data_IF_377877248814
#
_entry.id   IF_377877248814
#
_cell.length_a   1.000
_cell.length_b   1.000
_cell.length_c   1.000
_cell.angle_alpha   90.00
_cell.angle_beta   90.00
_cell.angle_gamma   90.00
#
_symmetry.space_group_name_H-M   'P 1'
#
loop_
_entity.id
_entity.type
_entity.pdbx_description
1 polymer ?
#
# COMPACT_ATOMS: atom_id res chain seq x y z
N UNK A 1 5.23 32.79 2.55
CA UNK A 1 5.18 31.09 1.99
C UNK A 1 6.27 30.70 3.21
N UNK A 2 5.65 29.80 3.73
CA UNK A 2 7.09 29.40 4.70
C UNK A 2 6.83 27.40 4.32
N UNK A 3 7.85 27.26 3.50
CA UNK A 3 8.75 26.08 3.05
C UNK A 3 8.94 25.01 4.42
N UNK A 4 7.46 24.37 4.83
CA UNK A 4 7.60 23.10 5.26
C UNK A 4 8.67 22.36 5.48
N UNK A 5 9.39 22.29 6.73
CA UNK A 5 10.01 21.68 7.30
C UNK A 5 9.67 20.07 7.52
N UNK A 6 10.53 19.29 6.73
CA UNK A 6 10.48 17.81 7.42
C UNK A 6 12.04 17.52 8.17
N UNK A 7 11.36 17.14 9.34
CA UNK A 7 12.71 16.81 10.16
C UNK A 7 13.11 15.27 10.83
N UNK A 8 14.41 14.89 10.54
CA UNK A 8 14.67 13.64 10.16
C UNK A 8 15.01 13.79 12.16
N UNK A 9 14.29 12.52 11.99
CA UNK A 9 14.44 12.04 13.90
C UNK A 9 15.80 11.65 14.33
N UNK A 10 16.91 11.77 13.17
CA UNK A 10 18.39 11.25 13.31
C UNK A 10 18.96 10.16 12.20
N UNK A 11 19.98 10.40 11.97
CA UNK A 11 21.11 10.00 10.72
C UNK A 11 22.18 8.76 11.43
N UNK A 12 21.38 7.66 11.81
CA UNK A 12 21.87 6.55 12.26
C UNK A 12 22.99 5.90 11.12
N UNK A 13 23.73 5.69 11.29
CA UNK A 13 25.04 5.06 10.14
C UNK A 13 23.78 4.72 8.68
N UNK A 14 23.66 5.20 7.85
CA UNK A 14 22.87 5.77 6.64
C UNK A 14 21.50 5.76 6.63
N UNK A 15 21.11 5.27 7.58
CA UNK A 15 19.29 5.03 7.73
C UNK A 15 18.79 6.50 8.27
N UNK A 16 17.26 6.48 7.37
CA UNK A 16 16.88 7.66 7.89
C UNK A 16 15.70 7.10 8.43
N UNK A 17 15.44 7.83 9.61
CA UNK A 17 14.77 7.80 11.17
C UNK A 17 13.02 8.60 10.26
N UNK A 18 11.69 7.94 10.10
CA UNK A 18 10.29 8.74 10.10
C UNK A 18 9.98 8.16 10.60
N UNK A 19 9.30 9.43 11.11
CA UNK A 19 8.28 9.62 12.37
C UNK A 19 6.94 9.24 11.69
N UNK A 20 5.88 7.94 12.39
CA UNK A 20 4.88 7.94 11.77
C UNK A 20 3.72 8.59 12.98
N UNK A 21 3.17 9.00 12.23
CA UNK A 21 1.74 9.74 12.87
C UNK A 21 0.76 8.58 13.16
N UNK A 22 0.01 8.49 14.08
CA UNK A 22 -0.60 7.18 14.41
C UNK A 22 -2.30 6.90 13.21
N UNK A 23 -2.59 8.33 13.15
CA UNK A 23 -3.83 8.79 11.79
C UNK A 23 -3.46 9.01 10.34
N UNK A 24 -1.70 8.93 10.27
CA UNK A 24 -1.15 8.89 8.93
C UNK A 24 -0.08 8.70 8.78
N UNK A 25 0.16 7.59 8.56
CA UNK A 25 1.19 6.77 8.97
C UNK A 25 1.20 6.65 7.51
N UNK A 26 3.01 6.90 7.73
CA UNK A 26 3.76 7.40 5.93
C UNK A 26 4.52 5.86 5.98
N UNK A 27 4.63 5.12 6.80
CA UNK A 27 5.13 3.82 6.18
C UNK A 27 4.53 2.56 6.83
N UNK A 28 4.58 1.35 6.82
CA UNK A 28 3.55 0.22 7.35
C UNK A 28 4.30 -1.19 6.39
N UNK A 29 3.41 -1.80 6.99
CA UNK A 29 3.53 -3.38 6.30
C UNK A 29 2.08 -3.45 5.96
N UNK A 30 2.02 -4.72 4.82
CA UNK A 30 0.74 -5.46 4.00
C UNK A 30 0.84 -6.62 3.61
N UNK A 31 -0.01 -7.03 3.48
CA UNK A 31 -0.02 -8.65 3.02
C UNK A 31 -1.09 -9.01 2.27
N UNK A 32 -1.10 -9.44 0.23
CA UNK A 32 -1.32 -9.59 0.01
C UNK A 32 -1.89 -11.15 0.08
N UNK A 33 -3.48 -11.43 0.29
CA UNK A 33 -3.72 -12.36 0.84
C UNK A 33 -4.51 -13.90 -0.32
N UNK A 34 -3.45 -14.78 -0.50
CA UNK A 34 -4.08 -15.53 -1.64
C UNK A 34 -5.71 -16.04 -1.08
N UNK A 35 -5.73 -16.47 -2.13
CA UNK A 35 -7.46 -17.67 -2.58
C UNK A 35 -7.00 -18.86 -1.72
N UNK A 36 -7.89 -19.15 -0.77
CA UNK A 36 -7.81 -20.62 -0.07
C UNK A 36 -9.01 -21.54 -0.72
N UNK A 37 -9.85 -21.30 -0.75
CA UNK A 37 -11.58 -21.69 -0.99
C UNK A 37 -11.77 -20.97 -2.05
N UNK A 38 -12.61 -21.30 -2.88
CA UNK A 38 -13.05 -20.53 -4.14
C UNK A 38 -13.76 -21.37 -4.51
N UNK A 39 -15.01 -22.26 -4.35
CA UNK A 39 -16.08 -23.16 -4.91
C UNK A 39 -16.88 -22.87 -5.60
N UNK A 40 -17.45 -21.22 -5.90
CA UNK A 40 -18.12 -21.14 -7.39
C UNK A 40 -16.96 -20.48 -8.20
N UNK A 41 -15.91 -21.01 -8.03
CA UNK A 41 -15.06 -20.42 -9.58
C UNK A 41 -14.83 -19.02 -9.60
N UNK A 42 -15.45 -17.83 -8.88
CA UNK A 42 -15.55 -16.48 -9.13
C UNK A 42 -14.31 -15.60 -8.90
N UNK A 43 -13.40 -16.29 -8.59
CA UNK A 43 -11.94 -16.04 -8.06
C UNK A 43 -11.71 -15.11 -7.02
N UNK A 44 -12.46 -15.27 -6.11
CA UNK A 44 -12.68 -14.63 -4.85
C UNK A 44 -12.26 -15.59 -3.77
N UNK A 45 -11.87 -15.40 -2.72
CA UNK A 45 -11.58 -16.45 -1.21
C UNK A 45 -13.28 -16.23 -0.88
N UNK A 46 -14.12 -17.28 -0.80
CA UNK A 46 -15.29 -17.72 0.13
C UNK A 46 -15.77 -17.07 1.17
N UNK A 47 -14.22 -17.38 1.85
CA UNK A 47 -14.30 -16.92 3.55
C UNK A 47 -14.11 -15.23 3.69
N UNK A 48 -12.51 -15.11 3.27
CA UNK A 48 -11.75 -13.56 3.59
C UNK A 48 -12.51 -13.26 2.50
N UNK A 49 -13.28 -13.14 1.58
CA UNK A 49 -13.28 -11.93 0.39
C UNK A 49 -12.38 -11.37 -0.16
N UNK A 50 -11.44 -12.03 -0.65
CA UNK A 50 -10.55 -11.51 -1.22
C UNK A 50 -9.44 -11.91 -2.61
N UNK A 51 -9.47 -11.46 -3.59
CA UNK A 51 -9.11 -11.66 -4.55
C UNK A 51 -7.36 -12.12 -4.81
N UNK A 52 -7.19 -12.32 -4.32
CA UNK A 52 -5.81 -12.82 -4.31
C UNK A 52 -4.74 -12.06 -5.26
N UNK A 53 -5.58 -10.57 -5.67
CA UNK A 53 -4.62 -9.79 -6.44
C UNK A 53 -4.72 -8.43 -5.67
N UNK A 54 -4.94 -7.94 -5.04
CA UNK A 54 -4.99 -6.96 -4.30
C UNK A 54 -4.74 -6.40 -2.86
N UNK A 55 -4.05 -5.61 -2.18
CA UNK A 55 -4.10 -5.55 -0.82
C UNK A 55 -4.64 -3.86 -0.40
N UNK A 56 -5.38 -3.18 -0.09
CA UNK A 56 -5.64 -2.30 0.45
C UNK A 56 -5.01 -1.80 1.83
N UNK A 57 -4.62 -0.40 1.58
CA UNK A 57 -3.84 -0.23 2.69
C UNK A 57 -4.38 1.86 2.88
N UNK A 58 -5.29 1.76 4.16
CA UNK A 58 -6.18 3.52 4.52
C UNK A 58 -4.60 4.16 4.96
N UNK A 59 -4.74 4.80 4.89
CA UNK A 59 -3.74 6.41 5.53
C UNK A 59 -3.92 7.82 4.93
N UNK A 60 -3.93 8.39 6.00
CA UNK A 60 -4.43 10.22 5.49
C UNK A 60 -3.23 10.75 5.02
N UNK A 61 -2.04 9.72 5.19
CA UNK A 61 -0.88 10.53 3.76
C UNK A 61 -1.31 10.44 2.65
N UNK A 62 -1.95 9.88 2.05
CA UNK A 62 -2.05 9.61 0.69
C UNK A 62 -2.30 11.01 0.08
N UNK A 63 -1.50 11.91 -0.84
CA UNK A 63 -2.08 13.10 -1.37
C UNK A 63 -1.57 12.81 -3.19
N UNK A 64 -2.10 13.49 -3.55
CA UNK A 64 -2.36 13.62 -5.06
C UNK A 64 -0.44 13.66 -5.41
N UNK A 65 0.34 14.13 -4.37
CA UNK A 65 1.85 14.42 -4.67
C UNK A 65 2.60 13.73 -4.44
N UNK A 66 1.80 12.76 -3.54
CA UNK A 66 3.16 11.47 -2.48
C UNK A 66 3.29 10.77 -3.87
N UNK A 67 4.47 10.23 -3.34
CA UNK A 67 4.72 9.38 -4.20
C UNK A 67 4.99 7.70 -2.87
N UNK A 68 4.31 6.57 -3.77
CA UNK A 68 4.36 5.51 -2.93
C UNK A 68 5.29 4.29 -3.35
N UNK A 69 5.89 3.81 -2.11
CA UNK A 69 7.42 2.95 -2.72
C UNK A 69 6.66 1.54 -1.65
N UNK A 70 6.86 0.61 -2.80
CA UNK A 70 6.10 -0.65 -1.84
C UNK A 70 7.53 -1.84 -2.50
N UNK A 71 7.65 -2.29 -1.34
CA UNK A 71 9.04 -3.93 -1.43
C UNK A 71 8.31 -4.93 -1.12
N UNK A 72 8.05 -5.40 -1.68
CA UNK A 72 7.59 -7.09 -1.28
C UNK A 72 8.51 -8.07 -1.20
N UNK A 73 8.44 -8.46 0.09
CA UNK A 73 8.81 -9.83 0.65
C UNK A 73 8.64 -10.83 -0.07
N UNK A 74 9.73 -11.62 -0.90
CA UNK A 74 9.63 -12.61 -1.82
C UNK A 74 8.70 -11.79 -2.99
N UNK A 75 8.48 -13.22 -4.35
CA UNK A 75 8.24 -13.23 -5.80
C UNK A 75 6.71 -13.13 -5.67
N UNK A 76 5.82 -11.93 -5.76
CA UNK A 76 4.33 -11.73 -5.90
C UNK A 76 4.06 -12.40 -7.07
N UNK A 77 4.97 -13.28 -8.14
CA UNK A 77 4.16 -14.23 -9.47
C UNK A 77 3.93 -13.30 -10.40
N UNK A 78 3.95 -11.77 -10.35
CA UNK A 78 3.59 -10.90 -11.66
C UNK A 78 4.18 -10.10 -11.73
N UNK A 79 3.52 -8.99 -12.27
CA UNK A 79 3.96 -7.46 -12.54
C UNK A 79 2.76 -6.85 -11.48
N UNK A 80 3.34 -6.07 -10.90
CA UNK A 80 3.07 -5.58 -10.01
C UNK A 80 2.77 -3.70 -9.81
N UNK A 81 1.97 -2.78 -9.60
CA UNK A 81 1.77 -1.54 -9.41
C UNK A 81 1.14 -1.33 -8.11
N UNK A 82 1.34 -0.13 -7.78
CA UNK A 82 0.20 0.86 -6.71
C UNK A 82 -0.77 1.96 -7.25
N UNK A 83 -1.95 1.73 -7.04
CA UNK A 83 -2.76 2.99 -7.61
C UNK A 83 -3.37 3.22 -6.39
N UNK A 84 -3.38 4.79 -6.24
CA UNK A 84 -4.22 5.50 -5.24
C UNK A 84 -5.40 5.74 -5.71
N UNK A 85 -6.40 5.11 -4.82
CA UNK A 85 -7.70 4.71 -4.83
C UNK A 85 -8.79 6.67 -5.02
N UNK A 86 -9.34 6.60 -6.11
CA UNK A 86 -10.23 8.15 -6.11
C UNK A 86 -11.61 7.64 -5.77
N UNK A 87 -12.53 7.82 -5.01
CA UNK A 87 -14.21 8.15 -5.33
C UNK A 87 -14.80 8.30 -6.44
N UNK A 88 -15.22 8.17 -6.78
CA UNK A 88 -16.05 7.89 -7.85
C UNK A 88 -17.33 8.64 -8.28
N UNK A 89 -18.18 8.60 -7.05
CA UNK A 89 -19.09 9.51 -6.95
C UNK A 89 -18.45 11.24 -7.07
N UNK A 90 -17.81 11.14 -6.42
CA UNK A 90 -17.07 12.78 -5.86
C UNK A 90 -15.59 13.38 -6.78
N UNK A 91 -14.78 12.65 -7.28
CA UNK A 91 -13.78 12.99 -8.13
C UNK A 91 -12.77 12.70 -7.28
N UNK A 92 -12.78 12.86 -6.36
CA UNK A 92 -11.53 13.28 -5.50
C UNK A 92 -10.85 12.02 -4.88
N UNK A 93 -9.30 11.90 -4.27
CA UNK A 93 -8.44 11.38 -3.77
C UNK A 93 -9.40 10.73 -2.43
N UNK A 94 -9.15 8.92 -2.07
CA UNK A 94 -9.43 8.81 -1.00
C UNK A 94 -8.28 8.82 0.20
N UNK A 95 -8.44 8.35 1.71
CA UNK A 95 -7.41 8.42 2.55
C UNK A 95 -7.31 6.56 1.98
N UNK A 96 -6.68 5.99 0.70
CA UNK A 96 -6.56 4.76 0.34
C UNK A 96 -5.62 4.40 -1.29
N UNK A 97 -4.79 3.71 -1.01
CA UNK A 97 -4.31 2.97 -2.18
C UNK A 97 -4.03 1.51 -2.18
N UNK A 98 -4.23 1.08 -3.49
CA UNK A 98 -4.00 -0.26 -3.89
C UNK A 98 -2.82 -0.58 -4.17
N UNK A 99 -2.16 -1.96 -3.70
CA UNK A 99 -1.24 -2.80 -3.83
C UNK A 99 -1.62 -3.74 -4.64
N UNK A 100 -1.35 -3.71 -6.07
CA UNK A 100 -2.45 -4.76 -7.44
C UNK A 100 -0.84 -5.58 -7.97
N UNK A 101 -1.16 -6.84 -7.96
CA UNK A 101 -0.63 -7.64 -8.72
C UNK A 101 -1.42 -8.44 -10.01
N UNK A 102 -0.74 -8.59 -11.13
CA UNK A 102 -1.44 -8.87 -12.26
C UNK A 102 -2.16 -10.32 -12.29
N UNK A 103 -1.67 -11.42 -11.36
CA UNK A 103 -2.35 -12.82 -11.30
C UNK A 103 -2.41 -12.93 -9.90
N UNK A 104 -3.07 -14.01 -9.20
CA UNK A 104 -3.60 -14.10 -8.12
C UNK A 104 -2.54 -14.53 -7.44
N UNK A 105 -1.69 -14.43 -6.45
CA UNK A 105 -0.65 -14.95 -5.81
C UNK A 105 -0.96 -16.31 -5.29
N UNK A 106 -0.11 -17.37 -5.09
CA UNK A 106 -0.29 -19.24 -4.97
C UNK A 106 -0.07 -18.96 -3.27
N UNK A 107 0.19 -17.81 -2.77
CA UNK A 107 1.11 -17.66 -1.35
C UNK A 107 1.01 -16.84 -0.73
N UNK A 108 0.47 -16.18 0.33
CA UNK A 108 0.29 -14.75 0.96
C UNK A 108 1.36 -14.14 0.67
N UNK A 109 1.82 -12.94 0.43
CA UNK A 109 2.61 -12.06 0.22
C UNK A 109 3.00 -10.76 0.79
N UNK A 110 3.72 -10.54 1.56
CA UNK A 110 3.91 -9.21 2.51
C UNK A 110 4.77 -8.54 2.02
N UNK A 111 4.74 -7.12 2.32
CA UNK A 111 4.70 -5.79 1.67
C UNK A 111 5.13 -5.05 2.61
N UNK A 112 6.39 -4.58 2.67
CA UNK A 112 6.42 -3.13 3.07
C UNK A 112 6.39 -1.58 2.30
N UNK A 113 5.48 -0.61 2.82
CA UNK A 113 5.27 0.28 2.22
C UNK A 113 6.02 1.53 2.71
N UNK A 114 6.31 2.30 2.04
CA UNK A 114 6.77 4.42 2.58
C UNK A 114 5.65 5.17 1.36
N UNK A 115 5.42 6.13 2.04
CA UNK A 115 4.94 7.69 1.25
C UNK A 115 6.21 8.57 1.28
N UNK A 116 6.26 9.42 0.48
CA UNK A 116 7.16 10.04 0.33
C UNK A 116 6.37 11.38 -0.25
N UNK A 117 6.40 12.72 0.62
CA UNK A 117 5.68 13.53 -0.33
C UNK A 117 6.89 14.28 -1.08
N UNK A 118 6.25 14.86 -2.15
CA UNK A 118 7.31 16.01 -2.43
C UNK A 118 7.25 17.49 -2.57
N UNK A 119 7.60 18.09 -1.80
CA UNK A 119 6.97 20.01 -1.49
C UNK A 119 8.06 20.53 -2.61
#
# INVERSE_FOLDING_TARGET
>A
METGKVAADGVVAGSYAVRNEEDAPTTGDGTIISVKTDADSDGWDDETKVDGKSARVQTKAVSESAKIFVTFEGDPGGRWWVEKITDAEIGKLTDTFSVNVSEAVKKDVKFSWWIVESK
#
